data_IF_236281980324
#
_entry.id   IF_236281980324
#
_cell.length_a   1.000
_cell.length_b   1.000
_cell.length_c   1.000
_cell.angle_alpha   90.00
_cell.angle_beta   90.00
_cell.angle_gamma   90.00
#
_symmetry.space_group_name_H-M   'P 1'
#
loop_
_entity.id
_entity.type
_entity.pdbx_description
1 polymer ?
#
# COMPACT_ATOMS: atom_id res chain seq x y z
N UNK A 1 4.48 -7.70 -23.71
CA UNK A 1 4.69 -7.21 -22.34
C UNK A 1 4.05 -7.57 -21.43
N UNK A 2 4.68 -8.34 -20.35
CA UNK A 2 4.26 -9.24 -19.39
C UNK A 2 3.47 -8.17 -18.13
N UNK A 3 2.29 -8.35 -17.64
CA UNK A 3 1.53 -7.98 -16.56
C UNK A 3 1.76 -8.89 -15.37
N UNK A 4 1.31 -7.91 -14.07
CA UNK A 4 1.44 -8.34 -13.17
C UNK A 4 0.32 -8.01 -12.30
N UNK A 5 -0.08 -8.30 -11.27
CA UNK A 5 -0.84 -7.72 -10.33
C UNK A 5 -0.12 -6.91 -9.17
N UNK A 6 -0.59 -5.33 -9.13
CA UNK A 6 0.35 -4.47 -8.41
C UNK A 6 -1.04 -4.77 -6.72
N UNK A 7 -0.92 -5.19 -5.62
CA UNK A 7 -1.41 -4.89 -4.42
C UNK A 7 -1.59 -4.21 -3.68
N UNK A 8 -2.06 -3.11 -3.26
CA UNK A 8 -1.99 -2.15 -2.23
C UNK A 8 -2.92 -2.13 -0.91
N UNK A 9 -2.38 -1.79 -0.06
CA UNK A 9 -3.09 -2.47 1.00
C UNK A 9 -3.22 -0.32 1.92
N UNK A 10 -2.55 0.61 1.42
CA UNK A 10 -2.10 1.87 1.66
C UNK A 10 -3.00 2.91 1.05
N UNK A 11 -2.51 4.20 0.88
CA UNK A 11 -3.18 5.24 0.09
C UNK A 11 -3.31 4.85 -1.26
N UNK A 12 -2.82 3.98 -2.22
CA UNK A 12 -2.60 3.43 -3.44
C UNK A 12 -4.07 2.37 -3.38
N UNK A 13 -4.82 2.35 -2.94
CA UNK A 13 -6.02 1.42 -2.40
C UNK A 13 -7.06 2.83 -3.50
N UNK A 14 -6.86 3.98 -3.21
CA UNK A 14 -7.48 4.90 -4.21
C UNK A 14 -7.16 5.32 -5.34
N UNK A 15 -7.85 4.99 -5.91
CA UNK A 15 -7.53 5.61 -7.71
C UNK A 15 -6.96 6.51 -7.64
N UNK A 16 -7.82 7.36 -7.72
CA UNK A 16 -7.53 9.02 -8.06
C UNK A 16 -5.96 9.27 -7.22
N UNK A 17 -5.58 8.43 -6.53
CA UNK A 17 -3.73 8.20 -5.40
C UNK A 17 -2.83 7.60 -6.73
N UNK A 18 -3.26 6.74 -6.64
CA UNK A 18 -2.45 5.49 -8.01
C UNK A 18 -2.18 6.11 -8.92
N UNK A 19 -3.70 6.42 -9.38
CA UNK A 19 -3.15 7.27 -10.96
C UNK A 19 -2.28 8.55 -10.71
N UNK A 20 -2.10 9.18 -9.74
CA UNK A 20 -0.71 10.14 -9.68
C UNK A 20 1.00 9.11 -10.36
N UNK A 21 0.83 7.78 -9.43
CA UNK A 21 2.11 7.31 -9.78
C UNK A 21 2.35 6.96 -11.24
N UNK A 22 0.95 6.77 -11.64
CA UNK A 22 1.28 6.21 -13.24
C UNK A 22 1.34 7.66 -14.08
N UNK A 23 0.82 8.88 -13.60
CA UNK A 23 0.48 10.01 -14.78
C UNK A 23 1.52 11.05 -14.32
N UNK A 24 2.40 10.93 -13.36
CA UNK A 24 3.04 11.87 -12.78
C UNK A 24 2.72 13.39 -12.42
N UNK A 25 1.13 13.10 -11.60
CA UNK A 25 0.58 14.04 -10.75
C UNK A 25 0.82 14.27 -9.34
N UNK A 26 0.41 14.86 -8.86
CA UNK A 26 0.53 15.56 -7.89
C UNK A 26 -1.01 14.92 -6.71
N UNK A 27 -0.88 14.02 -5.69
CA UNK A 27 -2.01 13.44 -5.36
C UNK A 27 -2.74 14.61 -4.15
N UNK A 28 -4.18 15.12 -3.92
CA UNK A 28 -4.71 15.54 -2.86
C UNK A 28 -3.64 15.39 -1.54
N UNK A 29 -3.32 16.18 -0.63
CA UNK A 29 -2.88 16.28 0.50
C UNK A 29 -1.17 15.72 0.11
N UNK A 30 -0.58 14.98 -0.73
CA UNK A 30 0.34 15.58 -0.64
C UNK A 30 1.60 16.18 -0.71
N UNK A 31 2.34 16.68 0.16
CA UNK A 31 3.02 17.67 -0.52
C UNK A 31 4.00 17.93 -1.56
N UNK A 32 4.36 16.66 -2.80
CA UNK A 32 5.37 16.74 -3.69
C UNK A 32 4.69 15.85 -4.75
N UNK A 33 4.73 16.02 -6.18
CA UNK A 33 4.12 15.73 -6.91
C UNK A 33 5.01 14.00 -7.15
N UNK A 34 4.43 12.98 -7.76
CA UNK A 34 4.89 12.12 -7.84
C UNK A 34 5.47 11.76 -9.44
N UNK A 35 6.71 11.21 -9.56
CA UNK A 35 7.64 11.42 -11.52
C UNK A 35 6.62 10.66 -12.25
N UNK A 36 5.64 9.65 -12.02
CA UNK A 36 5.31 8.92 -12.73
C UNK A 36 5.91 7.60 -13.47
N UNK A 37 4.97 6.95 -14.15
CA UNK A 37 5.90 5.82 -15.04
C UNK A 37 6.16 6.08 -16.39
N UNK A 38 7.62 5.44 -16.95
CA UNK A 38 7.46 5.64 -18.46
C UNK A 38 6.50 5.39 -19.41
N UNK A 39 5.42 4.38 -18.84
CA UNK A 39 4.31 3.80 -19.64
C UNK A 39 3.16 4.48 -18.65
N UNK A 40 2.73 5.46 -19.08
CA UNK A 40 1.08 6.75 -18.59
C UNK A 40 0.40 5.84 -18.87
N UNK A 41 0.15 4.63 -19.64
CA UNK A 41 -1.22 3.89 -19.91
C UNK A 41 -1.95 3.23 -18.55
N UNK A 42 -3.36 3.73 -18.11
CA UNK A 42 -3.73 3.21 -17.42
C UNK A 42 -3.72 2.08 -16.97
N UNK A 43 -3.95 1.32 -15.74
CA UNK A 43 -4.01 -0.33 -15.42
C UNK A 43 -5.21 -0.59 -16.21
N UNK A 44 -4.88 -1.80 -16.79
CA UNK A 44 -5.89 -2.81 -17.79
C UNK A 44 -6.84 -3.10 -16.71
N UNK A 45 -7.13 -3.10 -15.37
CA UNK A 45 -8.38 -3.57 -14.73
C UNK A 45 -8.05 -3.44 -13.21
N UNK A 46 -8.51 -3.13 -12.30
CA UNK A 46 -8.74 -3.48 -10.78
C UNK A 46 -9.24 -4.15 -10.16
N UNK A 47 -9.12 -4.33 -9.25
CA UNK A 47 -10.30 -5.29 -8.01
C UNK A 47 -9.71 -5.23 -6.64
N UNK A 48 -10.77 -6.02 -5.77
CA UNK A 48 -10.45 -5.88 -4.59
C UNK A 48 -9.61 -6.95 -4.21
N UNK A 49 -8.73 -7.13 -3.53
CA UNK A 49 -8.11 -8.38 -2.76
C UNK A 49 -8.00 -8.38 -1.25
N UNK A 50 -8.05 -9.46 -0.41
CA UNK A 50 -7.95 -9.67 0.80
C UNK A 50 -6.47 -10.56 1.41
N UNK A 51 -5.74 -9.50 1.24
CA UNK A 51 -4.32 -9.95 2.05
C UNK A 51 -4.34 -10.81 3.34
N UNK A 52 -3.54 -12.47 3.64
CA UNK A 52 -3.59 -12.61 4.91
C UNK A 52 -2.07 -12.44 5.57
N UNK A 53 -1.67 -11.26 5.45
CA UNK A 53 -0.45 -10.63 6.71
C UNK A 53 -1.53 -9.40 7.44
N UNK A 54 -0.46 -9.10 8.42
CA UNK A 54 -1.13 -8.09 9.52
C UNK A 54 -0.92 -6.52 8.75
N UNK A 55 -1.79 -5.26 9.05
CA UNK A 55 -1.80 -4.40 8.56
C UNK A 55 -0.96 -3.67 9.41
N UNK A 56 -0.05 -3.03 9.78
CA UNK A 56 0.63 -2.03 10.68
C UNK A 56 1.11 -0.69 10.41
N UNK A 57 1.23 0.09 11.12
CA UNK A 57 1.43 1.67 10.68
C UNK A 57 2.36 2.12 11.89
N UNK A 58 3.77 2.19 10.74
CA UNK A 58 5.39 3.07 11.47
C UNK A 58 5.89 4.01 11.15
N UNK A 59 7.26 4.60 11.02
CA UNK A 59 7.54 5.29 10.41
C UNK A 59 7.24 7.06 10.97
N UNK A 60 7.70 8.39 11.03
CA UNK A 60 6.94 9.10 11.83
C UNK A 60 7.09 10.53 11.03
N UNK A 61 7.72 10.47 9.81
CA UNK A 61 7.56 11.28 8.57
C UNK A 61 7.81 10.92 7.30
N UNK A 62 7.13 11.30 6.23
CA UNK A 62 6.60 11.27 5.12
C UNK A 62 6.12 12.30 4.46
N UNK A 63 5.86 12.36 2.98
CA UNK A 63 5.08 13.06 2.40
C UNK A 63 3.50 13.56 2.59
N UNK A 64 2.93 12.82 3.50
CA UNK A 64 1.74 12.82 4.25
C UNK A 64 2.13 13.70 5.76
N UNK A 65 2.66 14.22 5.77
CA UNK A 65 3.57 14.97 7.47
C UNK A 65 3.80 14.12 8.72
N UNK A 66 3.47 14.75 9.58
CA UNK A 66 4.38 13.54 11.14
C UNK A 66 2.99 12.82 10.97
N UNK A 67 3.43 10.87 10.74
CA UNK A 67 2.49 10.18 11.45
C UNK A 67 3.08 8.91 10.20
N UNK A 68 2.63 7.81 10.94
CA UNK A 68 2.87 6.20 10.95
C UNK A 68 2.46 6.71 8.88
N UNK A 69 3.12 5.63 7.90
CA UNK A 69 2.37 4.81 7.02
C UNK A 69 2.37 3.39 6.80
N UNK A 70 1.61 2.70 6.20
CA UNK A 70 0.77 1.63 6.29
C UNK A 70 2.44 0.32 5.66
N UNK A 71 2.38 -0.54 6.74
CA UNK A 71 2.96 -1.68 6.22
C UNK A 71 2.35 -3.41 6.19
N UNK A 72 2.63 -4.30 5.76
CA UNK A 72 2.33 -5.67 6.17
C UNK A 72 3.56 -6.77 7.11
N UNK A 73 2.64 -7.13 7.69
CA UNK A 73 3.95 -8.20 8.50
C UNK A 73 4.57 -8.87 7.39
N UNK A 74 5.65 -9.98 7.69
CA UNK A 74 6.15 -11.02 6.89
C UNK A 74 5.39 -12.33 7.25
N UNK A 75 4.84 -12.32 8.68
CA UNK A 75 4.28 -13.53 8.71
C UNK A 75 2.25 -13.64 8.03
N UNK A 76 2.62 -14.35 7.37
CA UNK A 76 0.76 -15.19 7.16
C UNK A 76 -0.19 -15.47 8.17
N UNK A 77 -0.82 -14.86 8.35
CA UNK A 77 -1.96 -15.51 9.44
C UNK A 77 -3.06 -15.69 9.46
N UNK A 78 -3.90 -16.57 9.39
CA UNK A 78 -5.46 -17.51 8.89
C UNK A 78 -6.28 -16.89 9.17
N UNK A 79 -6.11 -15.55 10.36
CA UNK A 79 -7.13 -14.89 10.89
C UNK A 79 -6.69 -12.99 10.30
N UNK A 80 -5.81 -13.01 9.86
CA UNK A 80 -5.34 -11.69 8.76
C UNK A 80 -6.16 -11.15 7.70
N UNK A 81 -6.58 -10.17 8.05
CA UNK A 81 -7.93 -9.46 6.94
C UNK A 81 -7.37 -8.19 6.52
N UNK A 82 -6.09 -7.99 5.60
CA UNK A 82 -5.82 -6.70 5.27
C UNK A 82 -6.49 -6.55 4.04
N UNK A 83 -7.38 -5.55 3.97
CA UNK A 83 -8.03 -5.24 2.58
C UNK A 83 -7.01 -4.39 1.40
N UNK A 84 -7.45 -4.77 0.45
CA UNK A 84 -6.37 -4.04 -0.50
C UNK A 84 -7.44 -3.72 -1.88
N UNK A 85 -6.65 -3.13 -2.90
CA UNK A 85 -6.84 -3.48 -4.25
C UNK A 85 -6.02 -3.48 -5.02
N UNK A 86 -5.89 -4.41 -6.26
CA UNK A 86 -4.68 -5.00 -6.65
C UNK A 86 -4.87 -4.16 -8.17
N UNK A 87 -4.09 -3.72 -9.13
CA UNK A 87 -4.14 -3.36 -10.00
C UNK A 87 -3.25 -4.35 -11.20
N UNK A 88 -4.17 -4.54 -12.29
CA UNK A 88 -3.01 -5.25 -13.08
C UNK A 88 -2.20 -4.28 -14.15
N UNK A 89 -1.51 -4.00 -14.10
CA UNK A 89 0.12 -3.28 -14.69
C UNK A 89 0.75 -4.20 -15.35
N UNK A 90 1.38 -3.52 -16.19
CA UNK A 90 2.84 -4.05 -17.23
C UNK A 90 3.78 -4.46 -15.72
N UNK A 91 4.87 -5.06 -15.83
CA UNK A 91 5.86 -5.48 -15.49
C UNK A 91 7.06 -4.09 -15.15
N UNK A 92 6.98 -3.45 -16.32
CA UNK A 92 7.78 -1.83 -16.16
C UNK A 92 7.24 -0.80 -15.48
N UNK A 93 5.78 -0.81 -15.44
CA UNK A 93 5.00 0.09 -14.61
C UNK A 93 5.06 -0.39 -12.94
N UNK A 94 5.25 -1.29 -12.83
CA UNK A 94 4.98 -1.88 -11.55
C UNK A 94 6.71 -1.73 -10.75
N UNK A 95 7.65 -2.04 -11.31
CA UNK A 95 9.43 -1.44 -11.20
C UNK A 95 9.40 0.12 -10.84
N UNK A 96 8.38 0.60 -12.17
CA UNK A 96 8.74 2.59 -11.62
C UNK A 96 8.25 2.89 -10.68
N UNK A 97 6.81 1.92 -10.19
CA UNK A 97 6.01 2.40 -8.95
C UNK A 97 7.05 1.87 -7.39
N UNK A 98 7.43 1.23 -7.73
CA UNK A 98 8.10 0.07 -6.74
C UNK A 98 9.55 1.56 -6.65
N UNK A 99 10.05 1.74 -7.50
CA UNK A 99 11.17 3.13 -7.60
C UNK A 99 10.95 4.10 -7.16
N UNK A 100 9.54 4.49 -7.38
CA UNK A 100 9.34 5.76 -6.61
C UNK A 100 8.81 5.68 -5.02
N UNK A 101 8.57 5.04 -4.85
CA UNK A 101 7.99 4.56 -3.13
C UNK A 101 9.28 4.57 -2.14
N UNK A 102 10.14 3.80 -2.93
CA UNK A 102 11.50 3.92 -2.50
C UNK A 102 12.48 5.35 -2.50
N UNK A 103 12.15 5.98 -3.65
CA UNK A 103 12.95 7.12 -3.90
C UNK A 103 14.53 7.20 -4.92
N UNK A 104 13.83 5.73 -5.51
CA UNK A 104 15.37 5.35 -6.57
C UNK A 104 15.09 5.46 -7.96
N UNK A 105 16.01 5.54 -8.44
CA UNK A 105 15.39 5.63 -9.85
C UNK A 105 16.39 3.61 -10.51
N UNK A 106 15.56 3.75 -11.56
CA UNK A 106 15.94 2.12 -12.38
C UNK A 106 15.89 0.86 -11.73
N UNK A 107 15.06 0.52 -10.72
CA UNK A 107 14.96 -0.34 -9.73
C UNK A 107 14.65 -1.91 -10.99
N UNK A 108 15.30 -2.59 -11.06
CA UNK A 108 15.44 -3.93 -11.69
C UNK A 108 14.61 -4.82 -10.97
N UNK A 109 13.49 -5.74 -11.46
CA UNK A 109 13.41 -6.73 -10.44
C UNK A 109 13.41 -7.86 -11.07
N UNK A 110 13.72 -9.15 -10.45
CA UNK A 110 13.86 -10.49 -11.29
C UNK A 110 12.71 -10.50 -10.29
N UNK A 111 11.37 -10.99 -10.95
CA UNK A 111 10.37 -11.57 -10.46
C UNK A 111 10.29 -13.02 -10.31
N UNK A 112 11.05 -14.00 -11.30
CA UNK A 112 10.90 -15.19 -11.12
C UNK A 112 11.57 -15.75 -9.65
N UNK A 113 12.74 -14.76 -9.14
CA UNK A 113 12.95 -14.85 -7.75
C UNK A 113 12.07 -14.60 -7.11
N UNK A 114 11.26 -13.85 -7.11
CA UNK A 114 10.72 -13.59 -6.03
C UNK A 114 9.09 -14.47 -5.51
N UNK A 115 8.78 -14.92 -7.15
CA UNK A 115 8.03 -15.75 -6.95
C UNK A 115 8.50 -17.05 -6.07
N UNK A 116 9.76 -17.77 -6.13
CA UNK A 116 10.40 -18.52 -5.50
C UNK A 116 10.73 -18.40 -4.02
N UNK A 117 11.28 -17.21 -3.91
CA UNK A 117 11.42 -16.40 -2.29
C UNK A 117 10.48 -16.09 -1.65
N UNK A 118 9.34 -15.95 -2.45
CA UNK A 118 8.06 -15.09 -1.69
C UNK A 118 8.25 -13.48 -1.33
N UNK A 119 9.48 -13.46 -0.40
CA UNK A 119 9.83 -11.96 -0.37
C UNK A 119 11.68 -12.55 -0.54
N UNK A 120 11.27 -10.59 -1.01
CA UNK A 120 12.39 -10.36 -1.34
C UNK A 120 13.37 -9.39 -1.18
N UNK A 121 14.28 -8.57 0.03
CA UNK A 121 14.42 -7.20 -0.34
C UNK A 121 15.44 -7.02 -1.57
N UNK A 122 15.07 -5.35 -2.04
CA UNK A 122 16.20 -5.24 -3.09
C UNK A 122 16.51 -3.52 -2.80
N UNK A 123 15.80 -3.36 -1.60
CA UNK A 123 16.75 -1.75 -1.35
C UNK A 123 16.66 -1.35 0.09
N UNK A 124 17.22 -0.40 0.26
CA UNK A 124 16.84 0.04 2.01
C UNK A 124 16.17 1.16 2.11
N UNK A 125 15.10 1.04 1.27
CA UNK A 125 14.15 2.26 1.46
C UNK A 125 12.86 1.30 2.46
N UNK A 126 11.75 2.63 2.76
CA UNK A 126 10.83 1.73 3.44
C UNK A 126 10.19 0.90 2.98
N UNK A 127 9.95 0.45 1.22
CA UNK A 127 9.41 -0.11 1.05
C UNK A 127 10.22 -1.43 0.11
N UNK A 128 11.50 -1.47 0.81
CA UNK A 128 12.58 -2.47 0.26
C UNK A 128 12.27 -3.86 -0.33
N UNK A 129 11.32 -4.68 0.69
CA UNK A 129 10.78 -6.13 0.14
C UNK A 129 9.79 -6.44 -0.45
N UNK A 130 9.97 -6.59 -1.67
CA UNK A 130 8.94 -7.40 -2.49
C UNK A 130 8.24 -8.51 -2.34
N UNK A 131 6.72 -8.41 -1.68
CA UNK A 131 6.05 -9.80 -1.43
C UNK A 131 5.57 -10.21 -2.65
N UNK A 132 5.81 -11.88 -2.81
CA UNK A 132 4.61 -12.33 -3.61
C UNK A 132 3.39 -13.28 -3.19
N UNK A 133 2.27 -12.75 -3.64
CA UNK A 133 0.70 -12.96 -2.45
C UNK A 133 0.04 -13.95 -3.43
N UNK A 134 0.25 -14.47 -4.35
CA UNK A 134 -0.11 -15.78 -5.25
C UNK A 134 -0.13 -15.26 -6.45
N UNK A 135 -1.12 -15.90 -7.51
CA UNK A 135 -1.31 -15.76 -8.74
C UNK A 135 -3.05 -15.58 -9.07
N UNK A 136 -3.19 -14.57 -9.60
CA UNK A 136 -4.94 -14.39 -10.10
C UNK A 136 -5.50 -14.40 -12.22
N UNK A 137 -5.89 -15.36 -12.14
CA UNK A 137 -6.23 -15.20 -13.72
C UNK A 137 -4.96 -15.37 -13.77
N UNK A 138 -3.81 -16.41 -13.84
CA UNK A 138 -2.59 -16.79 -14.26
C UNK A 138 -1.54 -15.96 -14.51
N UNK A 139 -1.83 -14.41 -13.70
CA UNK A 139 -0.73 -13.29 -13.38
C UNK A 139 -0.46 -13.63 -12.08
N UNK A 140 1.09 -13.68 -12.18
CA UNK A 140 1.35 -12.67 -10.51
C UNK A 140 1.02 -11.87 -9.80
N UNK A 141 0.49 -11.95 -8.04
CA UNK A 141 0.28 -10.70 -7.14
C UNK A 141 1.44 -10.58 -6.85
N UNK A 142 2.38 -9.03 -6.71
CA UNK A 142 3.20 -8.55 -5.73
C UNK A 142 2.41 -7.07 -5.27
N UNK A 143 2.91 -7.08 -4.09
CA UNK A 143 3.25 -5.96 -2.82
C UNK A 143 4.56 -5.45 -2.35
N UNK A 144 4.68 -4.61 -1.94
CA UNK A 144 5.89 -4.38 -1.05
C UNK A 144 5.72 -4.11 0.03
N UNK A 145 6.72 -3.74 1.17
CA UNK A 145 6.65 -3.36 2.57
C UNK A 145 7.83 -3.64 2.96
N UNK A 146 7.90 -3.48 4.62
CA UNK A 146 9.43 -2.75 4.84
C UNK A 146 9.91 -4.09 4.61
N UNK A 147 11.27 -3.65 4.94
CA UNK A 147 12.59 -4.59 5.10
C UNK A 147 12.51 -5.26 7.03
N UNK A 148 11.98 -4.77 7.77
CA UNK A 148 11.47 -5.33 9.04
C UNK A 148 10.39 -5.98 9.22
N UNK A 149 10.11 -6.65 10.28
CA UNK A 149 8.81 -7.43 10.17
C UNK A 149 8.26 -6.76 11.28
N UNK A 150 6.96 -6.97 10.97
CA UNK A 150 5.73 -5.83 12.66
C UNK A 150 6.68 -6.34 14.09
N UNK A 151 6.64 -4.98 14.64
CA UNK A 151 7.07 -5.06 15.92
C UNK A 151 8.46 -5.13 15.96
N UNK A 152 9.24 -5.00 14.89
CA UNK A 152 11.31 -4.40 15.20
C UNK A 152 11.01 -3.24 15.55
N UNK A 153 9.83 -2.15 14.52
CA UNK A 153 10.33 -1.16 14.58
C UNK A 153 8.54 -0.64 15.14
N UNK A 154 8.77 0.42 15.85
CA UNK A 154 7.57 1.29 17.01
C UNK A 154 6.20 1.58 15.82
N UNK A 155 5.14 0.98 16.63
CA UNK A 155 3.81 1.45 15.79
C UNK A 155 3.74 3.29 16.04
N UNK A 156 3.36 3.72 15.00
CA UNK A 156 3.39 5.27 15.18
C UNK A 156 1.59 5.95 14.92
N UNK A 157 0.72 6.45 15.09
CA UNK A 157 -0.58 6.87 14.42
C UNK A 157 -0.13 7.56 13.04
N UNK A 158 -1.25 6.77 11.89
CA UNK A 158 -1.02 7.51 11.04
C UNK A 158 -1.66 9.22 10.95
N UNK A 159 -1.26 9.77 9.91
CA UNK A 159 -1.99 11.29 10.11
C UNK A 159 -3.22 11.09 9.76
N UNK A 160 -4.11 11.81 9.91
CA UNK A 160 -5.36 11.67 9.05
C UNK A 160 -5.69 12.24 7.51
N UNK A 161 -4.89 13.16 7.34
CA UNK A 161 -4.63 13.44 6.11
C UNK A 161 -4.64 11.93 5.22
N UNK A 162 -3.08 11.09 5.52
CA UNK A 162 -3.43 9.63 5.34
C UNK A 162 -4.16 8.80 5.10
N UNK A 163 -5.06 8.62 6.72
CA UNK A 163 -6.06 7.78 6.64
C UNK A 163 -7.21 8.49 5.70
N UNK A 164 -7.59 9.84 5.41
CA UNK A 164 -8.70 10.28 4.30
C UNK A 164 -8.34 8.98 3.02
N UNK A 165 -7.70 9.41 2.68
CA UNK A 165 -6.88 8.72 1.08
C UNK A 165 -7.51 6.91 1.26
N UNK A 166 -6.91 6.16 2.66
CA UNK A 166 -7.13 5.01 2.51
C UNK A 166 -8.66 4.69 3.12
N UNK A 167 -9.23 5.38 3.74
CA UNK A 167 -10.83 5.06 4.14
C UNK A 167 -11.47 5.69 2.60
N UNK A 168 -11.21 6.72 1.90
CA UNK A 168 -11.98 6.46 0.74
C UNK A 168 -11.67 5.17 -0.43
N UNK A 169 -10.56 4.53 -0.25
CA UNK A 169 -10.07 3.71 -0.85
C UNK A 169 -10.64 2.52 -0.58
N UNK A 170 -11.34 2.12 0.94
CA UNK A 170 -12.04 1.07 1.56
C UNK A 170 -13.38 1.44 1.35
N UNK A 171 -14.18 2.91 0.86
CA UNK A 171 -15.15 2.98 0.61
C UNK A 171 -15.12 2.49 -0.80
N UNK A 172 -14.68 3.11 -1.65
CA UNK A 172 -14.36 2.49 -3.32
C UNK A 172 -14.41 1.07 -3.12
N UNK A 173 -14.19 0.14 -2.42
CA UNK A 173 -14.22 -1.21 -2.32
C UNK A 173 -15.80 -1.84 -1.35
N UNK A 174 -16.67 -1.02 -1.32
CA UNK A 174 -17.83 -1.24 -0.80
C UNK A 174 -18.32 -1.19 0.62
N UNK A 175 -16.74 -0.84 1.86
CA UNK A 175 -17.16 -0.89 2.82
C UNK A 175 -17.69 0.69 2.98
N UNK A 176 -19.20 0.40 4.02
CA UNK A 176 -19.89 1.60 4.40
C UNK A 176 -18.99 2.05 5.90
N UNK A 177 -19.24 3.58 5.93
CA UNK A 177 -18.30 4.30 7.05
C UNK A 177 -17.76 3.38 8.50
N UNK A 178 -18.90 2.85 8.93
CA UNK A 178 -18.72 1.68 10.12
C UNK A 178 -17.59 0.88 10.06
N UNK A 179 -18.02 0.01 9.12
CA UNK A 179 -16.97 -1.41 8.42
C UNK A 179 -15.79 -0.51 8.65
N UNK A 180 -15.37 0.73 7.91
CA UNK A 180 -14.33 1.13 7.87
C UNK A 180 -13.67 1.46 9.03
N UNK A 181 -14.04 2.36 10.08
CA UNK A 181 -14.03 2.77 11.45
C UNK A 181 -13.39 1.41 11.89
N UNK A 182 -14.36 0.42 11.96
CA UNK A 182 -13.96 -0.88 12.58
C UNK A 182 -12.76 -1.37 12.23
N UNK A 183 -12.56 -1.62 10.89
CA UNK A 183 -11.01 -2.73 10.39
C UNK A 183 -10.02 -1.12 10.93
N UNK A 184 -10.16 -0.22 10.90
CA UNK A 184 -9.08 0.34 11.23
C UNK A 184 -8.63 0.81 12.51
N UNK A 185 -9.72 0.43 13.28
CA UNK A 185 -9.44 0.26 14.89
C UNK A 185 -8.63 -1.13 15.28
N UNK A 186 -9.24 -2.14 14.44
CA UNK A 186 -8.35 -3.00 14.97
C UNK A 186 -6.55 -3.06 14.16
N UNK A 187 -6.14 -2.51 13.86
CA UNK A 187 -4.80 -2.22 13.38
C UNK A 187 -3.57 -1.49 13.68
N UNK A 188 -2.64 -2.35 14.11
CA UNK A 188 -1.57 -1.87 15.10
C UNK A 188 -0.62 -0.40 14.50
N UNK A 189 -0.87 0.73 15.56
CA UNK A 189 -0.57 1.55 15.29
C UNK A 189 -1.68 2.58 15.22
N UNK A 190 -3.40 2.02 15.29
CA UNK A 190 -4.43 2.78 15.47
C UNK A 190 -4.45 2.05 17.02
N UNK A 191 -5.15 0.90 16.56
CA UNK A 191 -5.67 0.22 17.53
C UNK A 191 -4.67 0.50 19.36
N UNK A 192 -5.35 1.34 20.35
CA UNK A 192 -4.79 1.84 21.65
C UNK A 192 -4.04 3.25 21.31
N UNK A 193 -4.13 4.01 19.88
CA UNK A 193 -3.50 5.30 19.36
C UNK A 193 -4.61 6.09 19.69
N UNK A 194 -5.73 6.09 18.82
CA UNK A 194 -7.34 6.59 18.04
C UNK A 194 -8.00 5.98 18.12
N UNK A 195 -9.07 6.62 19.42
CA UNK A 195 -10.32 6.64 19.64
C UNK A 195 -11.17 6.66 18.69
N UNK A 196 -12.47 5.69 18.43
CA UNK A 196 -13.20 5.82 17.29
C UNK A 196 -13.82 7.18 17.15
N UNK A 197 -14.64 7.81 18.40
CA UNK A 197 -15.16 9.27 18.22
C UNK A 197 -13.89 10.05 17.29
N UNK A 198 -12.97 10.17 17.82
CA UNK A 198 -11.93 11.03 17.08
C UNK A 198 -11.29 10.27 16.02
N UNK A 199 -11.22 9.05 15.38
CA UNK A 199 -10.94 8.46 14.24
C UNK A 199 -12.13 8.89 13.09
N UNK A 200 -13.25 8.85 13.39
CA UNK A 200 -14.83 9.46 12.55
C UNK A 200 -15.11 10.67 12.63
N UNK A 201 -14.48 11.77 13.45
CA UNK A 201 -14.36 12.94 13.55
C UNK A 201 -12.95 13.52 12.38
N UNK A 202 -12.59 12.66 12.36
CA UNK A 202 -11.13 12.67 11.49
C UNK A 202 -11.07 12.20 10.25
N UNK A 203 -11.35 11.58 9.94
CA UNK A 203 -12.26 11.23 8.32
C UNK A 203 -13.22 11.96 7.35
N UNK A 204 -14.07 12.25 8.65
CA UNK A 204 -15.54 12.58 7.58
C UNK A 204 -15.93 14.09 8.56
N UNK A 205 -15.61 14.75 9.17
CA UNK A 205 -15.40 15.87 10.03
C UNK A 205 -14.98 17.23 9.61
#
# INVERSE_FOLDING_TARGET
MNYVWYASYGSNMNQDRFSCYIEGKQAEGSSEPERGCRNCDPPLADQPINIQYPLYFSKQESKWGTGGVAFIGHREGENEKTAGRMYLISEEQFMDVASQENGIDGLEIDFARIKESRFLPLTEGWYGTIVYLGDCEGKPIFTFTSNHDMGEEEFVPPSFAYLKTIAKGLETLGMDRQEVVDYLLEKNGINGFIKGDLLVKGLWG
#
